data_IF_584982265423
#
_entry.id   IF_584982265423
#
_cell.length_a   1.000
_cell.length_b   1.000
_cell.length_c   1.000
_cell.angle_alpha   90.00
_cell.angle_beta   90.00
_cell.angle_gamma   90.00
#
_symmetry.space_group_name_H-M   'P 1'
#
loop_
_entity.id
_entity.type
_entity.pdbx_description
1 polymer ?
#
# COMPACT_ATOMS: atom_id res chain seq x y z
N UNK A 1 9.36 11.00 33.31
CA UNK A 1 8.95 9.05 33.61
C UNK A 1 7.53 9.13 33.56
N UNK A 2 6.74 10.10 32.98
CA UNK A 2 5.32 9.93 32.87
C UNK A 2 4.83 8.95 31.89
N UNK A 3 5.81 9.16 30.33
CA UNK A 3 5.60 8.29 29.10
C UNK A 3 6.12 6.72 29.62
N UNK A 4 6.72 6.54 30.26
CA UNK A 4 7.74 5.16 30.23
C UNK A 4 6.69 4.46 31.54
N UNK A 5 5.86 5.30 32.04
CA UNK A 5 4.67 4.94 33.15
C UNK A 5 2.99 4.57 32.26
N UNK A 6 3.16 5.54 31.22
CA UNK A 6 2.17 5.47 30.28
C UNK A 6 2.24 3.91 29.67
N UNK A 7 3.69 3.51 28.84
CA UNK A 7 3.54 2.56 28.47
C UNK A 7 3.53 1.36 29.02
N UNK A 8 3.73 1.32 30.52
CA UNK A 8 3.85 -0.01 31.14
C UNK A 8 2.63 -0.11 31.54
N UNK A 9 1.44 1.06 31.49
CA UNK A 9 0.09 1.18 31.96
C UNK A 9 -0.92 0.51 30.12
N UNK A 10 -0.12 0.92 29.69
CA UNK A 10 -1.18 0.68 27.87
C UNK A 10 -0.61 -1.58 28.38
N UNK A 11 0.57 -2.01 28.60
CA UNK A 11 0.63 -3.04 28.64
C UNK A 11 0.07 -3.75 29.65
N UNK A 12 -0.25 -3.53 30.59
CA UNK A 12 -1.02 -3.88 31.57
C UNK A 12 -2.65 -4.08 31.24
N UNK A 13 -3.29 -3.23 30.29
CA UNK A 13 -4.68 -3.31 29.72
C UNK A 13 -4.62 -4.89 28.39
N UNK A 14 -5.29 -5.53 29.16
CA UNK A 14 -5.15 -6.96 28.03
C UNK A 14 -5.43 -6.48 26.45
N UNK A 15 -7.02 -6.06 27.26
CA UNK A 15 -7.50 -5.42 25.51
C UNK A 15 -6.35 -4.99 24.70
N UNK A 16 -5.82 -3.68 25.06
CA UNK A 16 -5.54 -2.56 24.48
C UNK A 16 -3.78 -3.62 23.65
N UNK A 17 -3.31 -4.21 24.34
CA UNK A 17 -2.07 -5.21 24.38
C UNK A 17 -2.48 -6.12 23.29
N UNK A 18 -3.86 -6.58 23.25
CA UNK A 18 -4.52 -7.67 22.09
C UNK A 18 -4.39 -7.03 20.80
N UNK A 19 -4.92 -5.72 20.95
CA UNK A 19 -4.96 -4.70 19.86
C UNK A 19 -3.69 -4.09 19.12
N UNK A 20 -2.82 -3.91 19.94
CA UNK A 20 -1.26 -3.32 19.13
C UNK A 20 -0.86 -4.72 18.79
N UNK A 21 -0.78 -5.53 19.54
CA UNK A 21 -0.11 -7.07 18.63
C UNK A 21 -0.76 -7.51 17.61
N UNK A 22 -2.21 -7.29 16.91
CA UNK A 22 -2.65 -7.69 16.27
C UNK A 22 -2.41 -6.42 14.83
N UNK A 23 -1.90 -5.15 15.45
CA UNK A 23 -1.76 -4.02 14.49
C UNK A 23 -0.29 -4.71 13.83
N UNK A 24 0.41 -4.63 14.71
CA UNK A 24 1.83 -5.54 14.60
C UNK A 24 2.19 -6.70 13.93
N UNK A 25 1.46 -7.21 14.06
CA UNK A 25 1.40 -8.92 13.50
C UNK A 25 0.49 -8.34 12.19
N UNK A 26 -0.40 -7.31 11.76
CA UNK A 26 -0.83 -6.92 10.32
C UNK A 26 0.12 -6.40 9.25
N UNK A 27 0.37 -5.20 10.19
CA UNK A 27 1.70 -4.36 9.18
C UNK A 27 3.13 -5.42 8.87
N UNK A 28 3.82 -6.32 10.12
CA UNK A 28 4.34 -7.10 9.49
C UNK A 28 4.19 -8.07 8.21
N UNK A 29 2.56 -8.76 8.19
CA UNK A 29 2.53 -9.15 6.58
C UNK A 29 2.24 -8.62 5.71
N UNK A 30 2.08 -7.52 5.89
CA UNK A 30 2.24 -5.94 4.68
C UNK A 30 3.66 -6.23 4.54
N UNK A 31 4.64 -5.92 5.49
CA UNK A 31 6.20 -5.91 4.93
C UNK A 31 6.72 -7.00 4.14
N UNK A 32 6.20 -7.86 4.45
CA UNK A 32 6.79 -9.29 3.88
C UNK A 32 6.25 -9.46 2.64
N UNK A 33 5.08 -9.05 2.46
CA UNK A 33 4.48 -8.97 1.06
C UNK A 33 5.07 -7.74 0.34
N UNK A 34 5.75 -6.74 0.71
CA UNK A 34 6.24 -5.50 0.06
C UNK A 34 7.43 -6.01 -0.51
N UNK A 35 8.49 -6.89 0.20
CA UNK A 35 9.69 -7.30 -0.62
C UNK A 35 9.27 -9.00 -1.26
N UNK A 36 8.50 -9.25 -1.36
CA UNK A 36 7.96 -10.56 -2.69
C UNK A 36 7.68 -9.76 -4.21
N UNK A 37 8.91 -10.14 -4.84
CA UNK A 37 8.73 -9.30 -6.16
C UNK A 37 7.85 -9.95 -7.11
N UNK A 38 7.02 -9.43 -8.21
CA UNK A 38 6.50 -10.39 -9.15
C UNK A 38 7.21 -11.16 -10.04
N UNK A 39 6.29 -12.60 -10.10
CA UNK A 39 7.17 -13.81 -10.42
C UNK A 39 7.36 -13.28 -11.71
N UNK A 40 8.36 -13.78 -12.64
CA UNK A 40 8.68 -12.94 -14.00
C UNK A 40 9.78 -11.71 -14.09
N UNK A 41 9.86 -11.29 -12.91
CA UNK A 41 10.81 -10.27 -12.32
C UNK A 41 11.90 -10.46 -12.21
N UNK A 42 13.18 -10.17 -12.71
CA UNK A 42 14.70 -10.67 -11.67
C UNK A 42 14.77 -9.02 -10.93
N UNK A 43 14.91 -9.39 -9.73
CA UNK A 43 15.13 -8.68 -8.81
C UNK A 43 16.35 -8.29 -8.55
N UNK A 44 17.38 -8.50 -8.72
CA UNK A 44 18.56 -8.14 -8.82
C UNK A 44 19.04 -7.23 -10.18
N UNK A 45 17.82 -6.78 -11.17
CA UNK A 45 17.75 -5.68 -12.24
C UNK A 45 17.32 -4.60 -11.93
N UNK A 46 16.73 -4.46 -10.02
CA UNK A 46 15.60 -3.44 -10.11
C UNK A 46 16.37 -2.20 -9.52
N UNK A 47 17.67 -2.50 -9.06
CA UNK A 47 18.56 -1.12 -8.87
C UNK A 47 18.65 0.04 -9.53
N UNK A 48 18.46 -0.28 -11.10
CA UNK A 48 18.19 0.94 -11.52
C UNK A 48 16.84 1.74 -11.58
N UNK A 49 15.54 1.30 -11.52
CA UNK A 49 14.52 1.44 -11.03
C UNK A 49 14.02 2.59 -9.99
N UNK A 50 15.05 1.60 -8.56
CA UNK A 50 15.23 2.30 -7.19
C UNK A 50 15.96 3.68 -7.32
N UNK A 51 16.76 4.11 -8.24
CA UNK A 51 17.46 5.08 -8.60
C UNK A 51 16.51 6.13 -8.93
N UNK A 52 15.76 5.75 -10.17
CA UNK A 52 14.90 6.54 -10.45
C UNK A 52 13.77 6.87 -10.23
N UNK A 53 13.05 6.45 -8.90
CA UNK A 53 12.21 6.04 -8.12
C UNK A 53 12.43 7.12 -6.51
N UNK A 54 13.25 7.43 -6.75
CA UNK A 54 13.94 8.71 -5.72
C UNK A 54 13.73 9.54 -5.64
N UNK A 55 13.22 10.59 -7.08
CA UNK A 55 12.58 11.45 -7.08
C UNK A 55 11.39 11.91 -7.30
N UNK A 56 11.13 13.20 -7.04
CA UNK A 56 9.98 13.71 -7.46
C UNK A 56 8.36 12.96 -7.17
N UNK A 57 7.40 13.15 -8.10
CA UNK A 57 6.40 12.20 -7.66
C UNK A 57 6.07 10.47 -7.53
N UNK A 58 7.16 9.87 -8.37
CA UNK A 58 7.31 8.49 -7.93
C UNK A 58 8.02 7.93 -6.75
N UNK A 59 8.72 8.97 -6.22
CA UNK A 59 9.63 8.93 -4.87
C UNK A 59 8.48 9.04 -3.76
N UNK A 60 7.65 9.82 -3.59
CA UNK A 60 6.21 9.48 -2.90
C UNK A 60 5.28 8.42 -3.36
N UNK A 61 5.57 8.10 -4.37
CA UNK A 61 4.69 6.74 -4.36
C UNK A 61 5.50 5.77 -4.01
N UNK A 62 6.62 5.56 -3.96
CA UNK A 62 7.18 4.58 -3.55
C UNK A 62 7.82 4.75 -1.83
N UNK A 63 7.49 6.09 -1.12
CA UNK A 63 7.59 6.19 0.10
C UNK A 63 6.33 5.77 0.39
N UNK A 64 5.14 5.90 0.06
CA UNK A 64 3.99 5.51 0.83
C UNK A 64 3.47 3.75 0.27
N UNK A 65 4.05 3.10 -0.76
CA UNK A 65 4.29 1.80 -0.93
C UNK A 65 5.29 1.07 -0.15
N UNK A 66 6.11 1.61 1.12
CA UNK A 66 7.27 1.41 1.77
C UNK A 66 8.83 0.80 0.68
N UNK A 67 8.58 1.01 -0.26
CA UNK A 67 9.55 0.20 -1.08
C UNK A 67 9.09 -0.67 -2.03
N UNK A 68 7.86 -1.02 -2.16
CA UNK A 68 7.44 -1.99 -3.05
C UNK A 68 7.18 -1.42 -4.45
N UNK A 69 6.91 -0.61 -4.75
CA UNK A 69 7.05 0.07 -6.04
C UNK A 69 8.10 -0.25 -6.75
N UNK A 70 9.64 0.49 -6.36
CA UNK A 70 10.61 0.45 -6.85
C UNK A 70 11.11 -1.24 -6.69
N UNK A 71 10.67 -2.34 -6.06
CA UNK A 71 11.33 -3.65 -5.79
C UNK A 71 10.00 -4.23 -6.88
N UNK A 72 9.01 -3.72 -7.51
CA UNK A 72 8.27 -4.46 -8.47
C UNK A 72 7.77 -5.36 -7.76
N UNK A 73 7.23 -5.20 -6.63
CA UNK A 73 6.40 -6.40 -5.43
C UNK A 73 4.80 -6.58 -5.68
N UNK A 74 4.35 -7.84 -5.38
CA UNK A 74 3.33 -8.10 -5.50
C UNK A 74 2.13 -7.00 -5.01
N UNK A 75 2.94 -6.14 -3.43
CA UNK A 75 2.29 -4.70 -3.46
C UNK A 75 2.62 -3.56 -3.95
N UNK A 76 3.19 -3.65 -5.34
CA UNK A 76 4.14 -2.19 -5.87
C UNK A 76 2.60 -0.99 -5.95
N UNK A 77 1.39 -1.55 -6.46
CA UNK A 77 0.34 -0.42 -6.35
C UNK A 77 0.00 0.05 -4.63
N UNK A 78 0.42 -0.66 -4.01
CA UNK A 78 -0.03 -0.73 -2.39
C UNK A 78 -1.40 -0.21 -1.89
N UNK A 79 -1.98 0.66 -1.55
CA UNK A 79 -3.33 1.18 -0.77
C UNK A 79 -3.52 1.88 -1.71
N UNK A 80 -2.83 2.47 -2.77
CA UNK A 80 -2.64 3.96 -3.40
C UNK A 80 -4.53 4.18 -4.11
N UNK A 81 -4.31 2.95 -4.89
CA UNK A 81 -5.93 2.52 -5.49
C UNK A 81 -7.16 3.04 -4.77
N UNK A 82 -6.65 2.65 -3.50
CA UNK A 82 -7.91 2.70 -2.64
C UNK A 82 -8.28 4.09 -1.82
N UNK A 83 -6.78 5.15 -1.91
CA UNK A 83 -7.32 6.42 -1.04
C UNK A 83 -7.40 7.10 -2.63
N UNK A 84 -7.57 6.69 -3.65
CA UNK A 84 -7.61 7.44 -4.89
C UNK A 84 -8.80 7.46 -4.84
N UNK A 85 -9.34 5.92 -5.13
CA UNK A 85 -11.00 5.77 -4.59
C UNK A 85 -11.99 6.16 -4.04
N UNK A 86 -11.14 6.63 -2.34
CA UNK A 86 -11.68 7.10 -1.61
C UNK A 86 -12.09 8.53 -1.63
N UNK A 87 -11.35 9.23 -2.06
CA UNK A 87 -11.26 10.52 -2.71
C UNK A 87 -12.32 10.70 -3.72
N UNK A 88 -12.26 10.23 -4.91
CA UNK A 88 -13.38 10.11 -5.84
C UNK A 88 -14.57 10.02 -5.16
N UNK A 89 -15.29 8.85 -4.24
CA UNK A 89 -16.58 8.49 -3.49
C UNK A 89 -16.97 9.97 -2.71
N UNK A 90 -15.53 10.55 -2.22
CA UNK A 90 -16.07 11.56 -1.16
C UNK A 90 -16.48 12.99 -2.21
N UNK A 91 -15.55 13.42 -3.63
CA UNK A 91 -15.92 14.19 -4.27
C UNK A 91 -17.43 13.75 -4.70
N UNK A 92 -17.64 12.82 -5.26
CA UNK A 92 -18.78 12.01 -6.00
C UNK A 92 -19.99 12.89 -4.74
N UNK A 93 -19.41 12.43 -3.98
CA UNK A 93 -20.46 12.37 -2.45
C UNK A 93 -20.82 13.96 -2.32
N UNK A 94 -19.95 14.82 -2.67
CA UNK A 94 -20.63 16.05 -3.11
C UNK A 94 -21.87 16.61 -4.08
N UNK A 95 -21.41 16.01 -5.36
CA UNK A 95 -22.13 15.91 -6.42
C UNK A 95 -22.98 15.14 -6.65
N UNK A 96 -23.44 13.93 -6.03
CA UNK A 96 -24.68 12.81 -5.87
C UNK A 96 -25.68 13.09 -4.51
N UNK A 97 -26.64 13.65 -5.11
CA UNK A 97 -27.62 13.47 -3.98
C UNK A 97 -27.75 11.80 -3.09
N UNK A 98 -27.51 10.74 -3.99
CA UNK A 98 -27.77 9.60 -2.96
C UNK A 98 -26.47 8.97 -2.29
N UNK A 99 -25.50 9.96 -2.57
CA UNK A 99 -24.28 9.48 -1.73
C UNK A 99 -24.27 10.18 -0.82
N UNK A 100 -24.85 11.87 -0.86
CA UNK A 100 -24.85 12.49 0.30
C UNK A 100 -26.22 11.23 1.34
N UNK A 101 -27.08 11.72 1.02
CA UNK A 101 -27.93 10.83 1.76
C UNK A 101 -27.29 9.59 2.19
N UNK A 102 -26.55 8.71 1.76
CA UNK A 102 -26.25 7.38 2.65
C UNK A 102 -24.61 8.06 3.76
N UNK A 103 -24.48 9.36 3.50
CA UNK A 103 -23.23 9.78 4.25
C UNK A 103 -24.36 10.23 5.58
N UNK A 104 -25.38 10.61 5.45
CA UNK A 104 -26.46 10.92 6.57
C UNK A 104 -26.93 10.06 6.96
N UNK A 105 -27.03 8.58 6.79
CA UNK A 105 -27.60 7.58 7.24
C UNK A 105 -26.53 7.09 8.73
N UNK A 106 -25.59 7.35 8.75
CA UNK A 106 -24.55 7.07 9.99
C UNK A 106 -23.74 5.86 9.40
N UNK A 107 -24.02 4.79 10.53
CA UNK A 107 -23.13 3.56 10.36
C UNK A 107 -23.53 2.66 9.30
N UNK A 108 -24.73 2.55 8.80
CA UNK A 108 -25.67 1.95 7.52
C UNK A 108 -24.83 2.76 6.75
N UNK A 109 -25.14 3.44 6.46
CA UNK A 109 -24.73 4.25 5.00
C UNK A 109 -23.19 4.62 4.96
N UNK A 110 -22.64 4.39 5.83
CA UNK A 110 -21.05 4.51 5.92
C UNK A 110 -20.30 2.63 5.20
N UNK A 111 -20.87 1.92 5.75
CA UNK A 111 -20.96 0.46 5.07
C UNK A 111 -20.98 0.47 3.58
N UNK A 112 -21.86 1.10 2.99
CA UNK A 112 -22.34 1.39 1.76
C UNK A 112 -21.35 1.69 1.06
N UNK A 113 -21.17 2.88 1.18
CA UNK A 113 -20.24 3.70 0.75
C UNK A 113 -19.18 2.80 0.74
N UNK A 114 -18.10 2.33 1.76
CA UNK A 114 -16.78 1.79 1.83
C UNK A 114 -17.25 0.62 1.13
N UNK A 115 -18.61 -0.07 0.44
CA UNK A 115 -18.44 -0.97 -0.52
C UNK A 115 -18.18 -0.43 -1.80
N UNK A 116 -19.13 0.70 -1.88
CA UNK A 116 -18.80 1.39 -3.40
C UNK A 116 -17.41 1.82 -3.72
N UNK A 117 -16.69 2.23 -2.52
CA UNK A 117 -15.16 2.66 -2.77
C UNK A 117 -14.43 1.24 -3.01
N UNK A 118 -14.90 0.36 -2.52
CA UNK A 118 -13.89 -1.37 -2.80
C UNK A 118 -14.57 -1.69 -4.28
N UNK A 119 -15.34 -1.42 -4.53
CA UNK A 119 -15.73 -1.74 -5.81
C UNK A 119 -14.88 -1.49 -7.01
N UNK A 120 -14.88 0.23 -6.89
CA UNK A 120 -14.47 1.50 -7.89
C UNK A 120 -13.00 1.06 -7.72
N UNK A 121 -12.47 0.70 -6.13
CA UNK A 121 -10.62 0.41 -6.65
C UNK A 121 -10.09 -0.57 -7.06
N UNK A 122 -11.11 -2.06 -6.81
CA UNK A 122 -10.72 -2.74 -8.31
C UNK A 122 -10.64 -2.41 -9.51
N UNK A 123 -12.26 -1.50 -9.70
CA UNK A 123 -11.58 -0.91 -11.33
C UNK A 123 -10.91 -0.16 -11.48
N UNK A 124 -10.10 0.56 -10.53
CA UNK A 124 -9.26 1.10 -10.73
C UNK A 124 -7.92 0.77 -11.05
N UNK A 125 -7.58 -0.37 -10.08
CA UNK A 125 -6.79 -1.20 -10.24
C UNK A 125 -6.49 -2.10 -11.32
N UNK A 126 -7.54 -2.64 -11.84
CA UNK A 126 -7.65 -3.12 -12.93
C UNK A 126 -7.28 -2.38 -14.69
N UNK A 127 -7.35 -0.89 -14.33
CA UNK A 127 -6.77 0.25 -15.37
C UNK A 127 -5.23 0.48 -15.22
N UNK A 128 -4.94 0.62 -13.52
CA UNK A 128 -3.59 1.01 -13.34
C UNK A 128 -2.91 0.05 -13.45
N UNK A 129 -2.90 -1.09 -12.95
CA UNK A 129 -2.33 -2.40 -13.32
C UNK A 129 -1.05 -2.50 -14.54
N UNK A 130 -2.02 -2.98 -15.89
CA UNK A 130 -1.57 -2.79 -16.84
C UNK A 130 0.02 -1.35 -17.18
N UNK A 131 -0.59 -0.21 -16.78
CA UNK A 131 0.08 0.94 -16.93
C UNK A 131 1.15 0.92 -16.11
N UNK A 132 1.29 0.64 -14.66
CA UNK A 132 2.30 0.18 -13.91
C UNK A 132 3.40 -0.71 -14.67
N UNK A 133 2.77 -2.15 -15.24
CA UNK A 133 3.31 -2.81 -15.87
C UNK A 133 4.40 -2.87 -17.11
N UNK A 134 3.43 -1.73 -18.24
CA UNK A 134 4.37 -1.15 -18.81
C UNK A 134 5.01 -0.17 -19.11
N UNK A 135 5.02 0.67 -17.72
CA UNK A 135 5.87 1.68 -17.51
C UNK A 135 7.01 1.43 -16.95
N UNK A 136 7.22 0.02 -17.09
CA UNK A 136 8.38 -0.72 -16.15
C UNK A 136 9.84 -0.52 -16.95
N UNK A 137 9.77 -0.90 -18.28
CA UNK A 137 10.68 -0.74 -19.22
C UNK A 137 11.33 0.32 -18.90
N UNK A 138 10.23 1.49 -19.42
CA UNK A 138 10.57 3.36 -19.53
C UNK A 138 11.19 3.52 -17.93
N UNK A 139 11.26 3.13 -17.52
CA UNK A 139 11.59 3.43 -15.56
C UNK A 139 12.62 2.87 -15.31
N UNK A 140 13.57 1.77 -16.43
CA UNK A 140 14.92 1.49 -16.59
C UNK A 140 15.30 0.19 -16.03
N UNK A 141 14.00 -0.41 -16.38
CA UNK A 141 14.13 -1.77 -15.83
C UNK A 141 14.68 -2.62 -17.34
N UNK A 142 16.01 -3.29 -17.91
CA UNK A 142 16.18 -3.67 -19.40
C UNK A 142 15.17 -4.81 -18.89
N UNK A 143 15.04 -5.03 -20.40
CA UNK A 143 14.30 -6.03 -21.08
C UNK A 143 14.86 -7.72 -20.46
N UNK A 144 15.89 -7.87 -20.50
CA UNK A 144 16.40 -9.09 -19.71
C UNK A 144 16.21 -9.40 -18.36
N UNK A 145 15.51 -8.56 -17.46
CA UNK A 145 15.04 -8.63 -16.39
C UNK A 145 13.84 -9.09 -16.21
N UNK A 146 12.70 -9.43 -17.64
CA UNK A 146 11.81 -10.21 -17.72
C UNK A 146 12.13 -11.47 -18.21
N UNK A 147 12.13 -12.10 -17.04
CA UNK A 147 12.71 -13.71 -17.23
C UNK A 147 11.64 -14.75 -17.97
N UNK A 148 10.20 -14.35 -18.12
CA UNK A 148 9.12 -14.89 -18.77
C UNK A 148 9.25 -13.99 -19.96
N UNK A 149 9.89 -13.01 -20.15
CA UNK A 149 9.57 -12.28 -21.82
C UNK A 149 8.13 -11.26 -21.40
N UNK A 150 7.91 -10.40 -22.02
CA UNK A 150 6.57 -9.06 -22.02
C UNK A 150 5.51 -9.75 -22.47
N UNK A 151 4.87 -11.50 -22.33
CA UNK A 151 3.77 -12.07 -22.91
C UNK A 151 2.83 -11.59 -22.37
N UNK A 152 1.53 -11.87 -23.19
CA UNK A 152 0.39 -11.62 -22.70
C UNK A 152 0.17 -12.58 -21.37
N UNK A 153 0.59 -13.51 -21.37
CA UNK A 153 0.47 -14.38 -20.04
C UNK A 153 1.27 -13.80 -19.13
N UNK A 154 2.56 -13.05 -18.85
CA UNK A 154 3.26 -11.90 -17.79
C UNK A 154 2.16 -11.11 -17.39
N UNK A 155 1.52 -10.34 -18.74
CA UNK A 155 1.06 -9.70 -18.07
C UNK A 155 -0.32 -9.90 -17.31
N UNK A 156 -1.51 -11.01 -17.55
CA UNK A 156 -2.10 -11.72 -17.31
C UNK A 156 -1.80 -11.98 -15.76
N UNK A 157 -0.82 -12.87 -15.44
CA UNK A 157 -0.63 -13.13 -14.32
C UNK A 157 -0.20 -11.87 -13.20
N UNK A 158 0.84 -10.96 -13.90
CA UNK A 158 0.69 -10.18 -13.10
C UNK A 158 -0.30 -9.00 -13.05
N UNK A 159 -1.28 -8.48 -13.79
CA UNK A 159 -2.11 -7.80 -13.74
C UNK A 159 -3.12 -8.71 -12.19
N UNK A 160 -3.18 -9.46 -12.22
CA UNK A 160 -4.33 -10.61 -11.32
C UNK A 160 -3.64 -10.53 -10.20
N UNK A 161 -2.42 -10.68 -9.76
CA UNK A 161 -1.12 -10.25 -8.60
C UNK A 161 -1.02 -9.33 -8.53
N UNK A 162 -1.05 -8.10 -8.95
CA UNK A 162 -1.13 -6.75 -8.36
C UNK A 162 -2.59 -6.34 -8.11
N UNK A 163 -3.41 -6.67 -8.56
CA UNK A 163 -5.14 -6.66 -8.16
C UNK A 163 -5.62 -7.13 -6.63
N UNK A 164 -4.92 -8.27 -6.60
CA UNK A 164 -5.04 -9.34 -5.49
C UNK A 164 -4.39 -8.80 -4.52
N UNK A 165 -3.33 -8.03 -4.42
CA UNK A 165 -2.45 -7.54 -3.63
C UNK A 165 -2.80 -6.19 -3.37
N UNK A 166 -3.53 -5.52 -4.42
CA UNK A 166 -4.19 -4.28 -3.51
C UNK A 166 -4.89 -4.28 -2.46
N UNK A 167 -5.85 -5.75 -3.06
CA UNK A 167 -7.29 -5.47 -2.25
C UNK A 167 -6.70 -6.36 -1.26
N UNK A 168 -5.83 -7.38 -1.13
CA UNK A 168 -5.47 -7.29 0.05
C UNK A 168 -4.65 -6.34 1.29
N UNK A 169 -3.93 -5.43 0.73
CA UNK A 169 -3.36 -4.67 1.61
C UNK A 169 -4.51 -3.85 2.03
N UNK A 170 -5.50 -3.18 0.94
CA UNK A 170 -6.62 -3.09 1.92
C UNK A 170 -7.52 -3.43 2.59
N UNK A 171 -7.79 -4.78 2.21
CA UNK A 171 -7.93 -5.36 3.81
C UNK A 171 -7.33 -5.71 4.90
N UNK A 172 -5.83 -5.74 4.90
CA UNK A 172 -5.18 -5.37 6.06
C UNK A 172 -5.96 -4.15 6.59
N UNK A 173 -5.84 -3.22 5.93
CA UNK A 173 -6.05 -1.78 6.59
C UNK A 173 -7.00 -1.62 7.26
N UNK A 174 -8.30 -2.41 6.60
CA UNK A 174 -9.40 -2.51 7.39
C UNK A 174 -9.84 -3.29 8.33
N UNK A 175 -8.71 -4.63 8.61
CA UNK A 175 -9.00 -5.16 9.42
C UNK A 175 -8.04 -4.55 10.70
N UNK A 176 -6.57 -3.17 10.64
CA UNK A 176 -6.43 -2.76 11.69
C UNK A 176 -7.59 -1.84 12.25
N UNK A 177 -7.97 -1.20 11.27
CA UNK A 177 -9.54 -0.76 11.56
C UNK A 177 -10.16 -0.79 12.39
N UNK A 178 -10.57 -1.91 12.24
CA UNK A 178 -11.64 -2.51 12.96
C UNK A 178 -11.24 -3.30 14.43
N UNK A 179 -10.22 -4.07 14.24
CA UNK A 179 -9.41 -4.79 15.75
C UNK A 179 -8.58 -4.36 15.73
N UNK A 180 -7.69 -3.43 15.65
CA UNK A 180 -5.95 -3.35 15.99
C UNK A 180 -6.81 -1.58 16.78
N UNK A 181 -5.39 -0.83 15.91
CA UNK A 181 -5.43 0.82 16.82
C UNK A 181 -5.70 1.66 15.67
N UNK A 182 -6.26 3.18 15.62
CA UNK A 182 -6.52 3.96 14.92
C UNK A 182 -7.04 3.29 13.53
N UNK A 183 -6.19 4.74 12.50
CA UNK A 183 -6.91 4.12 11.44
C UNK A 183 -5.97 3.06 10.64
N UNK A 184 -6.08 1.83 10.08
CA UNK A 184 -5.29 0.97 9.41
C UNK A 184 -4.56 1.64 8.24
N UNK A 185 -5.35 2.31 7.27
CA UNK A 185 -4.60 2.59 5.80
C UNK A 185 -3.49 3.70 6.58
N UNK A 186 -3.71 4.39 7.47
CA UNK A 186 -3.02 5.98 7.94
C UNK A 186 -1.40 5.02 8.41
N UNK A 187 -1.92 3.97 9.44
CA UNK A 187 -0.53 3.51 9.85
C UNK A 187 -0.05 2.52 8.90
N UNK A 188 -0.35 1.56 7.84
CA UNK A 188 0.15 1.04 6.72
C UNK A 188 1.18 1.98 5.98
N UNK A 189 0.63 3.47 5.47
CA UNK A 189 1.25 4.57 4.78
C UNK A 189 2.39 4.75 5.75
N UNK A 190 2.37 4.98 7.36
CA UNK A 190 2.99 5.58 8.19
C UNK A 190 4.20 4.87 8.31
N UNK A 191 4.03 3.66 8.37
CA UNK A 191 4.88 2.79 8.55
C UNK A 191 5.65 2.37 7.22
N UNK A 192 4.79 2.60 6.21
CA UNK A 192 5.79 2.76 4.67
C UNK A 192 6.91 3.77 4.68
N UNK A 193 6.62 5.12 5.01
CA UNK A 193 7.40 5.78 4.99
C UNK A 193 8.56 5.63 6.10
N UNK A 194 8.56 5.29 7.36
CA UNK A 194 9.45 4.84 8.30
C UNK A 194 10.18 4.00 7.71
N UNK A 195 9.91 2.49 7.50
CA UNK A 195 10.97 1.79 6.87
C UNK A 195 12.00 2.52 5.79
N UNK A 196 11.68 3.34 4.88
CA UNK A 196 12.47 4.03 4.10
C UNK A 196 13.41 5.21 4.40
N UNK A 197 12.81 5.86 5.77
CA UNK A 197 13.60 6.40 6.60
C UNK A 197 15.43 5.93 7.05
N UNK A 198 14.74 4.70 7.66
CA UNK A 198 16.03 3.64 8.24
C UNK A 198 17.03 3.63 7.15
N UNK A 199 16.31 3.22 6.07
CA UNK A 199 17.64 3.15 4.57
C UNK A 199 18.51 4.54 4.35
N UNK A 200 18.01 5.29 4.61
CA UNK A 200 18.51 6.51 4.17
C UNK A 200 19.53 6.92 5.81
N UNK A 201 19.18 7.06 6.50
CA UNK A 201 20.06 7.40 8.27
C UNK A 201 21.47 5.79 7.59
N UNK A 202 21.39 4.86 7.03
CA UNK A 202 22.09 3.66 6.94
C UNK A 202 23.08 4.06 5.56
N UNK A 203 22.62 5.02 4.76
CA UNK A 203 23.36 5.19 3.57
C UNK A 203 23.58 6.64 3.62
N UNK A 204 23.62 7.02 4.62
CA UNK A 204 24.20 8.59 5.06
C UNK A 204 25.91 8.28 4.62
N UNK A 205 26.53 9.04 3.47
CA UNK A 205 28.18 9.05 3.88
C UNK A 205 28.13 9.45 5.20
N UNK A 206 29.13 8.95 6.12
CA UNK A 206 29.74 9.33 6.92
C UNK A 206 30.89 10.63 6.29
N UNK A 207 30.44 11.74 6.77
CA UNK A 207 31.20 12.73 6.72
C UNK A 207 32.79 12.87 6.86
N UNK A 208 33.41 12.25 6.11
CA UNK A 208 34.81 12.55 5.88
C UNK A 208 35.29 12.81 4.88
#
# INVERSE_FOLDING_TARGET
MKFIESLKNVWKIEELRNRILITLSLLLVYRFGAQIVLPGIDATLLGSLADKTDSGILGILNAFTGGAFANASVFALGIMPYISASIVVQLMGIAIPYLQKLQKEGASGQKKITQITRWLTIAICLLQAPGYLASLPALGIPESAFLLGQGPLFYFSSVSILVTGCIFAMWLGEKITDKGIGNGISLLIMVGIIARYHKCFYKMPLLD
#
